data_IF_271192967716
#
_entry.id   IF_271192967716
#
_cell.length_a   1.000
_cell.length_b   1.000
_cell.length_c   1.000
_cell.angle_alpha   90.00
_cell.angle_beta   90.00
_cell.angle_gamma   90.00
#
_symmetry.space_group_name_H-M   'P 1'
#
loop_
_entity.id
_entity.type
_entity.pdbx_description
1 polymer ?
#
# COMPACT_ATOMS: atom_id res chain seq x y z
N UNK A 1 3.65 -39.38 41.95
CA UNK A 1 2.74 -39.41 42.22
C UNK A 1 2.08 -37.94 41.53
N UNK A 2 0.53 -37.96 41.26
CA UNK A 2 -0.48 -36.63 41.13
C UNK A 2 0.35 -35.17 40.79
N UNK A 3 -0.08 -34.52 39.80
CA UNK A 3 -1.26 -33.89 38.88
C UNK A 3 -0.68 -32.57 39.65
N UNK A 4 -0.25 -31.32 38.45
CA UNK A 4 -0.85 -30.80 37.39
C UNK A 4 -1.80 -29.64 37.76
N UNK A 5 -2.01 -28.78 37.32
CA UNK A 5 -3.25 -27.10 37.08
C UNK A 5 -2.73 -26.05 37.34
N UNK A 6 -2.88 -25.15 36.22
CA UNK A 6 -3.32 -24.03 36.23
C UNK A 6 -3.77 -22.67 37.27
N UNK A 7 -3.57 -21.65 37.28
CA UNK A 7 -4.34 -20.19 37.65
C UNK A 7 -3.72 -19.05 37.93
N UNK A 8 -4.70 -18.16 36.98
CA UNK A 8 -4.80 -16.75 36.91
C UNK A 8 -5.25 -15.84 37.94
N UNK A 9 -4.71 -14.57 37.90
CA UNK A 9 -5.55 -13.63 38.28
C UNK A 9 -5.93 -12.57 39.65
N UNK A 10 -4.83 -11.57 39.27
CA UNK A 10 -5.41 -10.57 40.35
C UNK A 10 -6.21 -9.46 39.89
N UNK A 11 -7.14 -9.09 40.31
CA UNK A 11 -8.02 -8.06 39.44
C UNK A 11 -8.10 -6.89 39.97
N UNK A 12 -8.30 -5.19 39.81
CA UNK A 12 -8.35 -4.39 40.37
C UNK A 12 -9.81 -3.25 39.70
N UNK A 13 -10.33 -3.66 40.33
CA UNK A 13 -11.67 -3.04 40.39
C UNK A 13 -11.52 -1.56 41.03
N UNK A 14 -11.75 -0.80 40.54
CA UNK A 14 -12.48 0.84 41.25
C UNK A 14 -13.96 1.11 40.29
N UNK A 15 -14.83 1.67 40.98
CA UNK A 15 -16.11 2.02 40.97
C UNK A 15 -16.79 3.17 41.74
N UNK A 16 -17.59 4.14 41.05
CA UNK A 16 -18.55 5.51 41.48
C UNK A 16 -19.07 5.90 39.86
N UNK A 17 -20.10 5.93 39.73
CA UNK A 17 -21.59 6.12 40.56
C UNK A 17 -21.55 7.70 41.06
N UNK A 18 -22.65 8.39 40.40
CA UNK A 18 -23.93 8.35 40.22
C UNK A 18 -24.28 9.91 39.77
N UNK A 19 -25.39 10.08 39.03
CA UNK A 19 -27.13 11.12 38.56
C UNK A 19 -26.77 11.93 38.74
N UNK A 20 -27.01 13.13 37.90
CA UNK A 20 -28.60 13.12 37.45
C UNK A 20 -28.81 14.32 36.50
N UNK A 21 -29.03 15.27 35.61
CA UNK A 21 -31.06 14.47 35.29
C UNK A 21 -31.66 15.80 34.52
N UNK A 22 -32.56 15.15 34.04
CA UNK A 22 -34.12 15.96 33.08
C UNK A 22 -33.79 17.22 32.74
N UNK A 23 -35.33 17.45 31.73
CA UNK A 23 -35.96 18.74 31.33
C UNK A 23 -35.00 19.89 30.85
N UNK A 24 -36.04 20.54 29.75
CA UNK A 24 -37.35 20.42 29.04
C UNK A 24 -37.35 22.31 28.03
N UNK A 25 -38.23 22.43 27.36
CA UNK A 25 -38.79 23.07 26.04
C UNK A 25 -38.79 24.59 26.45
N UNK A 26 -38.57 25.20 25.31
CA UNK A 26 -39.37 26.67 24.67
C UNK A 26 -39.36 26.93 23.40
N UNK A 27 -40.10 26.74 22.58
CA UNK A 27 -40.35 27.67 21.56
C UNK A 27 -40.50 28.71 21.20
N UNK A 28 -40.19 29.52 20.09
CA UNK A 28 -40.33 31.01 20.19
C UNK A 28 -40.49 31.37 18.57
N UNK A 29 -42.13 31.60 17.93
CA UNK A 29 -42.19 32.26 16.90
C UNK A 29 -41.85 33.89 17.16
N UNK A 30 -41.56 33.94 15.95
CA UNK A 30 -41.40 35.71 15.08
C UNK A 30 -41.43 35.53 13.60
N UNK A 31 -42.57 36.06 13.56
CA UNK A 31 -42.89 36.64 11.93
C UNK A 31 -42.76 38.10 11.53
N UNK A 32 -42.10 37.84 10.38
CA UNK A 32 -42.64 39.18 9.38
C UNK A 32 -41.15 39.80 8.93
N UNK A 33 -40.17 40.07 8.05
CA UNK A 33 -40.53 41.05 6.58
C UNK A 33 -40.22 40.45 5.67
N UNK A 34 -40.64 40.98 4.38
CA UNK A 34 -40.07 40.55 2.74
C UNK A 34 -39.29 42.00 2.65
N UNK A 35 -38.34 41.15 1.78
CA UNK A 35 -37.11 42.49 1.58
C UNK A 35 -36.67 41.40 -0.14
N UNK A 36 -37.08 41.66 -0.87
CA UNK A 36 -36.93 41.56 -2.19
C UNK A 36 -35.51 41.86 -2.87
N UNK A 37 -34.21 41.17 -3.24
CA UNK A 37 -32.98 41.34 -3.46
C UNK A 37 -32.53 40.21 -3.98
N UNK A 38 -32.68 40.25 -5.52
CA UNK A 38 -31.77 39.45 -6.57
C UNK A 38 -30.75 39.78 -6.72
N UNK A 39 -29.82 39.10 -6.87
CA UNK A 39 -28.40 39.25 -8.18
C UNK A 39 -27.45 37.87 -6.53
N UNK A 40 -27.12 36.94 -7.95
CA UNK A 40 -25.91 36.36 -7.96
C UNK A 40 -25.92 35.74 -6.93
N UNK A 41 -26.86 34.28 -7.63
CA UNK A 41 -26.27 32.79 -7.39
C UNK A 41 -24.75 32.50 -7.95
N UNK A 42 -24.60 32.88 -6.84
CA UNK A 42 -22.77 32.11 -6.31
C UNK A 42 -22.79 30.90 -6.97
N UNK A 43 -22.85 29.89 -8.18
CA UNK A 43 -22.64 28.95 -7.84
C UNK A 43 -21.44 28.53 -6.89
N UNK A 44 -21.81 27.74 -6.04
CA UNK A 44 -21.19 26.94 -4.68
C UNK A 44 -20.61 25.88 -5.81
N UNK A 45 -19.43 26.27 -5.40
CA UNK A 45 -18.02 25.10 -6.21
C UNK A 45 -18.13 23.84 -5.72
N UNK A 46 -18.85 23.10 -6.51
CA UNK A 46 -18.97 21.41 -5.90
C UNK A 46 -18.08 21.03 -5.68
N UNK A 47 -17.39 20.83 -3.97
CA UNK A 47 -16.29 20.11 -3.95
C UNK A 47 -16.20 18.33 -4.73
N UNK A 48 -17.25 18.01 -5.15
CA UNK A 48 -17.09 16.73 -5.55
C UNK A 48 -17.15 16.95 -7.36
N UNK A 49 -16.09 16.13 -7.93
CA UNK A 49 -15.89 15.55 -9.00
C UNK A 49 -17.28 15.25 -9.85
N UNK A 50 -17.32 15.87 -10.88
CA UNK A 50 -18.43 15.53 -12.23
C UNK A 50 -17.97 13.94 -12.48
N UNK A 51 -18.91 13.42 -13.11
CA UNK A 51 -18.59 11.99 -13.70
C UNK A 51 -18.03 12.13 -14.47
N UNK A 52 -17.61 13.45 -15.89
CA UNK A 52 -17.14 13.37 -16.54
C UNK A 52 -15.40 13.34 -16.57
N UNK A 53 -15.17 14.56 -15.19
CA UNK A 53 -13.62 14.25 -14.70
C UNK A 53 -13.53 12.74 -13.78
N UNK A 54 -14.29 12.46 -13.30
CA UNK A 54 -14.11 11.16 -12.37
C UNK A 54 -13.46 10.10 -14.20
N UNK A 55 -14.34 10.30 -15.12
CA UNK A 55 -14.08 9.22 -16.48
C UNK A 55 -12.47 9.53 -17.47
N UNK A 56 -12.54 10.96 -17.04
CA UNK A 56 -10.84 11.76 -17.80
C UNK A 56 -10.11 11.51 -16.57
N UNK A 57 -10.03 10.42 -15.49
CA UNK A 57 -8.75 9.52 -14.84
C UNK A 57 -8.63 8.05 -15.57
N UNK A 58 -10.05 7.58 -16.74
CA UNK A 58 -9.48 6.26 -16.89
C UNK A 58 -8.68 6.10 -17.91
N UNK A 59 -7.31 5.29 -17.92
CA UNK A 59 -6.31 5.08 -18.68
C UNK A 59 -5.17 3.68 -18.19
N UNK A 60 -4.23 3.88 -18.85
CA UNK A 60 -2.89 2.86 -18.41
C UNK A 60 -1.96 4.09 -18.04
N UNK A 61 -1.22 4.07 -16.77
CA UNK A 61 -0.65 4.78 -16.02
C UNK A 61 0.74 3.96 -15.91
N UNK A 62 1.77 3.52 -16.61
CA UNK A 62 3.15 3.79 -15.71
C UNK A 62 3.43 3.77 -14.46
N UNK A 63 3.86 2.59 -13.83
CA UNK A 63 3.23 3.10 -12.09
C UNK A 63 4.97 3.06 -11.48
N UNK A 64 5.70 4.02 -10.83
CA UNK A 64 6.55 4.37 -9.73
C UNK A 64 6.21 4.61 -8.38
N UNK A 65 6.65 3.47 -7.76
CA UNK A 65 6.19 3.41 -6.01
C UNK A 65 7.54 3.48 -5.56
N UNK A 66 8.33 4.09 -4.31
CA UNK A 66 8.94 4.00 -3.52
C UNK A 66 7.91 3.54 -2.07
N UNK A 67 8.91 2.78 -1.47
CA UNK A 67 8.72 2.49 0.16
C UNK A 67 10.09 2.34 1.00
N UNK A 68 9.38 3.30 2.06
CA UNK A 68 10.85 3.90 2.67
C UNK A 68 11.20 2.51 4.11
N UNK A 69 11.63 1.72 4.49
CA UNK A 69 11.65 1.01 6.01
C UNK A 69 13.11 1.54 6.75
N UNK A 70 12.59 1.05 7.84
CA UNK A 70 13.84 1.46 8.66
C UNK A 70 13.54 -0.13 10.04
N UNK A 71 14.58 -0.45 10.59
CA UNK A 71 14.63 -0.92 11.68
C UNK A 71 15.81 -0.78 12.16
N UNK A 72 16.02 -1.43 13.57
CA UNK A 72 16.85 -1.12 14.45
C UNK A 72 18.08 -0.58 14.03
N UNK A 73 18.96 -1.24 13.44
CA UNK A 73 20.40 -0.97 12.16
C UNK A 73 20.03 -1.35 11.18
N UNK A 74 19.43 -0.90 10.38
CA UNK A 74 19.12 -0.58 8.87
C UNK A 74 17.89 0.16 8.12
N UNK A 75 18.68 0.60 7.06
CA UNK A 75 17.18 1.86 6.42
C UNK A 75 17.73 0.71 5.07
N UNK A 76 16.38 0.74 4.48
CA UNK A 76 16.12 0.44 3.08
C UNK A 76 14.94 0.93 2.00
N UNK A 77 14.84 1.38 1.08
CA UNK A 77 13.85 1.55 -0.18
C UNK A 77 13.88 -0.05 -0.80
N UNK A 78 12.36 -0.04 -1.11
CA UNK A 78 11.98 -1.06 -1.84
C UNK A 78 11.27 0.09 -2.96
N UNK A 79 11.80 -0.05 -4.15
CA UNK A 79 11.25 1.03 -5.49
C UNK A 79 10.40 -0.53 -6.54
N UNK A 80 9.37 -0.24 -7.08
CA UNK A 80 8.30 -1.28 -7.64
C UNK A 80 8.24 0.10 -8.61
N UNK A 81 8.54 -0.69 -10.07
CA UNK A 81 7.84 -0.46 -11.30
C UNK A 81 6.72 -1.06 -11.74
N UNK A 82 5.09 -0.57 -12.87
CA UNK A 82 4.33 -1.43 -12.93
C UNK A 82 3.58 -0.41 -13.62
N UNK A 83 2.32 -1.15 -13.67
CA UNK A 83 1.18 -0.14 -14.75
C UNK A 83 -0.15 -0.21 -13.15
N UNK A 84 -0.52 0.69 -13.20
CA UNK A 84 -1.82 1.02 -12.71
C UNK A 84 -2.88 1.11 -14.03
N UNK A 85 -3.93 0.28 -13.76
CA UNK A 85 -4.96 0.76 -14.99
C UNK A 85 -5.96 1.08 -14.23
N UNK A 86 -6.26 2.35 -14.97
CA UNK A 86 -7.86 3.18 -14.04
C UNK A 86 -8.91 2.61 -15.27
N UNK A 87 -9.52 2.26 -14.69
CA UNK A 87 -10.87 1.86 -15.62
C UNK A 87 -12.63 2.22 -14.86
N UNK A 88 -12.91 2.84 -15.55
CA UNK A 88 -14.85 2.77 -15.15
C UNK A 88 -15.64 1.13 -15.49
N UNK A 89 -15.84 0.85 -14.20
CA UNK A 89 -16.55 -0.47 -13.71
C UNK A 89 -17.71 -0.20 -13.02
N UNK A 90 -19.08 -0.55 -13.18
CA UNK A 90 -20.62 -0.21 -12.72
C UNK A 90 -20.71 1.24 -12.18
N UNK A 91 -20.18 2.27 -12.70
CA UNK A 91 -20.32 3.65 -12.40
C UNK A 91 -19.56 3.76 -11.66
N UNK A 92 -18.30 3.18 -11.24
CA UNK A 92 -17.30 4.03 -10.44
C UNK A 92 -15.84 3.14 -10.92
N UNK A 93 -15.17 4.38 -10.44
CA UNK A 93 -13.44 3.79 -11.01
C UNK A 93 -12.62 2.46 -10.37
N UNK A 94 -12.10 1.83 -11.15
CA UNK A 94 -11.56 0.89 -10.78
C UNK A 94 -10.02 0.69 -11.13
N UNK A 95 -9.14 0.28 -9.70
CA UNK A 95 -8.04 0.39 -10.05
C UNK A 95 -7.54 -0.82 -10.46
N UNK A 96 -6.61 -1.33 -11.02
CA UNK A 96 -5.96 -3.11 -11.04
C UNK A 96 -4.75 -2.86 -11.81
N UNK A 97 -4.04 -3.38 -10.36
CA UNK A 97 -2.26 -2.94 -10.47
C UNK A 97 -1.52 -4.55 -11.12
N UNK A 98 -0.38 -4.35 -11.75
CA UNK A 98 0.53 -5.61 -12.29
C UNK A 98 2.00 -4.67 -12.27
N UNK A 99 2.92 -5.98 -11.68
CA UNK A 99 3.96 -5.53 -10.94
C UNK A 99 4.90 -6.03 -12.35
N UNK A 100 6.14 -5.50 -12.62
CA UNK A 100 7.12 -5.82 -13.76
C UNK A 100 8.65 -6.03 -13.15
N UNK A 101 9.12 -5.14 -12.30
CA UNK A 101 10.12 -5.13 -11.20
C UNK A 101 10.32 -3.93 -9.85
N UNK A 102 11.08 -5.06 -9.39
CA UNK A 102 11.64 -4.31 -7.49
C UNK A 102 13.03 -3.84 -7.62
N UNK A 103 13.40 -2.88 -7.39
CA UNK A 103 14.89 -2.99 -6.62
C UNK A 103 14.81 -2.54 -5.44
N UNK A 104 15.58 -3.01 -4.73
CA UNK A 104 16.09 -2.64 -2.95
C UNK A 104 17.39 -1.47 -2.98
N UNK A 105 17.53 -0.66 -2.44
CA UNK A 105 18.49 0.10 -1.59
C UNK A 105 18.81 -0.27 -0.08
N UNK A 106 19.65 0.06 0.17
CA UNK A 106 20.07 -0.18 1.90
C UNK A 106 20.90 0.72 1.88
N UNK A 107 21.29 1.44 3.38
CA UNK A 107 22.28 1.76 4.18
C UNK A 107 23.63 1.17 4.57
N UNK A 108 23.45 -0.53 4.13
CA UNK A 108 24.50 -1.29 4.29
C UNK A 108 24.89 -1.82 3.21
N UNK A 109 26.10 -2.20 3.16
CA UNK A 109 26.84 -2.62 1.81
C UNK A 109 26.12 -4.16 1.44
N UNK A 110 24.94 -4.34 1.72
CA UNK A 110 24.34 -5.63 1.59
C UNK A 110 23.20 -5.31 -0.06
N UNK A 111 23.30 -6.39 -1.02
CA UNK A 111 22.84 -6.11 -2.21
C UNK A 111 21.78 -7.48 -2.71
N UNK A 112 20.24 -7.03 -2.04
CA UNK A 112 19.43 -7.53 -2.50
C UNK A 112 18.34 -7.75 -4.15
N UNK A 113 17.92 -9.08 -4.25
CA UNK A 113 17.36 -9.02 -5.63
C UNK A 113 16.39 -9.63 -5.93
N UNK A 114 15.54 -9.72 -6.43
CA UNK A 114 14.14 -10.24 -6.23
C UNK A 114 13.80 -10.55 -8.38
N UNK A 115 13.28 -11.67 -8.62
CA UNK A 115 13.11 -11.97 -9.95
C UNK A 115 12.05 -11.21 -10.35
N UNK A 116 11.97 -10.67 -11.49
CA UNK A 116 10.46 -10.04 -12.29
C UNK A 116 9.50 -11.09 -12.11
N UNK A 117 9.84 -12.54 -12.10
CA UNK A 117 8.93 -13.34 -11.93
C UNK A 117 8.53 -13.31 -9.87
N UNK A 118 9.09 -13.13 -9.00
CA UNK A 118 8.07 -12.42 -8.08
C UNK A 118 7.66 -11.62 -7.76
N UNK A 119 8.04 -10.22 -8.47
CA UNK A 119 7.46 -8.91 -8.26
C UNK A 119 6.19 -9.25 -9.10
N UNK A 120 6.16 -9.94 -10.35
CA UNK A 120 5.05 -10.30 -11.39
C UNK A 120 3.73 -11.44 -10.61
N UNK A 121 4.39 -11.93 -9.49
CA UNK A 121 3.65 -12.49 -9.06
C UNK A 121 2.44 -11.60 -8.15
N UNK A 122 3.03 -10.62 -8.07
CA UNK A 122 1.94 -9.62 -6.59
C UNK A 122 0.91 -9.32 -7.61
N UNK A 123 -0.45 -9.96 -7.44
CA UNK A 123 -1.05 -9.37 -7.87
C UNK A 123 -2.54 -9.17 -6.91
N UNK A 124 -3.17 -7.93 -6.90
CA UNK A 124 -4.01 -7.30 -5.84
C UNK A 124 -5.33 -7.59 -6.63
N UNK A 125 -6.06 -7.66 -6.13
CA UNK A 125 -7.52 -7.42 -6.66
C UNK A 125 -8.09 -6.33 -7.20
N UNK A 126 -9.08 -6.10 -8.34
CA UNK A 126 -8.94 -4.97 -8.25
C UNK A 126 -10.16 -4.57 -7.35
N UNK A 127 -9.70 -3.16 -7.71
CA UNK A 127 -10.17 -2.11 -6.03
C UNK A 127 -10.89 -0.75 -6.63
N UNK A 128 -11.50 -0.81 -5.89
CA UNK A 128 -12.46 0.99 -6.44
C UNK A 128 -11.63 1.35 -5.67
N UNK A 129 -11.38 2.61 -6.35
CA UNK A 129 -10.77 3.89 -5.69
C UNK A 129 -12.09 5.04 -5.02
N UNK A 130 -11.67 5.96 -4.51
CA UNK A 130 -12.51 6.92 -4.23
C UNK A 130 -11.88 8.35 -4.65
N UNK A 131 -12.74 8.99 -5.64
CA UNK A 131 -12.17 10.34 -5.94
C UNK A 131 -12.65 11.74 -5.56
N UNK A 132 -11.74 12.52 -5.21
CA UNK A 132 -12.41 13.68 -4.36
C UNK A 132 -11.51 15.15 -5.39
N UNK A 133 -12.45 16.31 -5.66
CA UNK A 133 -11.89 17.64 -5.60
C UNK A 133 -10.81 18.34 -4.67
N UNK A 134 -9.67 18.66 -4.87
CA UNK A 134 -8.82 19.41 -3.59
C UNK A 134 -7.86 20.27 -3.79
N UNK A 135 -8.55 21.32 -3.60
CA UNK A 135 -8.01 22.23 -4.72
C UNK A 135 -8.29 22.69 -5.78
N UNK A 136 -9.11 22.16 -6.36
CA UNK A 136 -9.17 22.07 -7.67
C UNK A 136 -8.87 21.25 -8.84
N UNK A 137 -8.18 20.25 -8.13
CA UNK A 137 -7.23 19.20 -8.86
C UNK A 137 -8.47 17.38 -8.07
N UNK A 138 -8.40 16.60 -8.72
CA UNK A 138 -8.77 15.64 -9.21
C UNK A 138 -7.98 14.64 -7.87
N UNK A 139 -8.32 14.18 -6.97
CA UNK A 139 -7.67 12.95 -6.06
C UNK A 139 -8.07 11.94 -5.61
N UNK A 140 -7.31 10.79 -6.40
CA UNK A 140 -7.69 9.58 -6.03
C UNK A 140 -7.41 8.67 -4.51
N UNK A 141 -7.86 8.03 -3.53
CA UNK A 141 -7.55 7.33 -2.89
C UNK A 141 -7.66 5.98 -3.19
N UNK A 142 -6.74 4.51 -2.82
CA UNK A 142 -7.04 3.64 -2.93
C UNK A 142 -7.07 3.04 -2.01
N UNK A 143 -7.79 2.36 -1.43
CA UNK A 143 -7.67 1.90 0.10
C UNK A 143 -6.92 0.62 0.50
N UNK A 144 -6.71 0.26 0.92
CA UNK A 144 -5.46 -1.04 1.40
C UNK A 144 -5.92 -2.59 0.62
N UNK A 145 -5.56 -3.08 -0.21
CA UNK A 145 -5.65 -3.93 -1.04
C UNK A 145 -4.42 -5.11 -0.51
N UNK A 146 -5.43 -6.17 0.31
CA UNK A 146 -4.06 -7.05 1.33
C UNK A 146 -3.62 -8.48 -0.02
N UNK A 147 -2.95 -8.16 -0.44
CA UNK A 147 -2.42 -9.28 -1.46
C UNK A 147 -1.86 -10.19 -0.61
N UNK A 148 -1.56 -11.72 -1.05
CA UNK A 148 -0.57 -12.90 -0.41
C UNK A 148 0.09 -13.25 -1.74
N UNK A 149 1.49 -12.93 -1.24
CA UNK A 149 2.56 -13.87 -2.53
C UNK A 149 3.37 -14.45 -1.26
N UNK A 150 3.93 -15.92 -2.33
CA UNK A 150 4.61 -16.97 -1.44
C UNK A 150 3.21 -17.66 -0.71
N UNK A 151 2.26 -17.08 -0.69
CA UNK A 151 1.18 -17.95 0.35
C UNK A 151 -0.55 -17.33 -0.11
N UNK A 152 -1.04 -18.23 -0.23
CA UNK A 152 -2.58 -18.38 -0.70
C UNK A 152 -3.31 -18.35 0.53
N UNK A 153 -3.76 -17.07 0.87
CA UNK A 153 -5.10 -16.63 1.76
C UNK A 153 -6.47 -17.00 0.92
N UNK A 154 -7.44 -17.45 1.98
CA UNK A 154 -8.54 -17.42 1.52
C UNK A 154 -9.64 -16.54 1.89
N UNK A 155 -9.26 -15.85 2.54
CA UNK A 155 -9.49 -14.04 2.75
C UNK A 155 -8.40 -13.53 3.49
N UNK A 156 -7.73 -12.45 2.43
CA UNK A 156 -6.18 -12.26 2.79
C UNK A 156 -6.49 -10.70 3.21
N UNK A 157 -8.46 -10.13 3.75
CA UNK A 157 -8.06 -8.63 4.82
C UNK A 157 -8.07 -9.74 5.97
N UNK A 158 -8.56 -10.74 6.15
CA UNK A 158 -8.65 -11.46 8.23
C UNK A 158 -7.96 -12.61 8.67
N UNK A 159 -7.64 -13.41 7.55
CA UNK A 159 -6.85 -14.47 7.51
C UNK A 159 -5.05 -13.86 8.13
N UNK A 160 -4.80 -14.59 9.21
CA UNK A 160 -3.62 -14.06 9.91
C UNK A 160 -2.47 -14.86 8.62
N UNK A 161 -1.45 -14.11 8.32
CA UNK A 161 0.13 -14.45 8.20
C UNK A 161 0.51 -15.88 9.08
N UNK A 162 0.62 -17.18 8.55
CA UNK A 162 1.23 -18.09 9.60
C UNK A 162 3.02 -17.43 10.15
N UNK A 163 3.28 -18.14 11.07
CA UNK A 163 4.55 -17.96 11.81
C UNK A 163 4.88 -18.88 11.77
N UNK A 164 4.76 -20.46 11.10
CA UNK A 164 5.09 -21.64 10.92
C UNK A 164 5.76 -21.63 9.72
N UNK A 165 6.83 -21.74 9.33
CA UNK A 165 7.68 -21.93 8.35
C UNK A 165 7.13 -23.09 6.78
N UNK A 166 6.33 -24.23 8.28
CA UNK A 166 5.67 -25.52 7.34
C UNK A 166 4.50 -25.36 6.83
N UNK A 167 4.21 -24.06 7.23
CA UNK A 167 2.21 -24.10 6.75
C UNK A 167 2.23 -24.57 5.58
N UNK A 168 0.93 -25.27 5.17
CA UNK A 168 0.71 -25.80 3.85
C UNK A 168 -0.22 -24.69 2.93
N UNK A 169 -0.48 -23.53 3.50
CA UNK A 169 -0.81 -22.44 2.71
C UNK A 169 0.41 -21.78 1.50
N UNK A 170 1.63 -22.09 2.54
CA UNK A 170 2.74 -21.73 1.28
C UNK A 170 3.02 -22.06 0.00
N UNK A 171 3.02 -21.69 -0.93
CA UNK A 171 3.28 -21.54 -2.51
C UNK A 171 4.38 -21.06 -3.37
N UNK A 172 5.03 -21.85 -3.98
CA UNK A 172 5.95 -20.83 -5.06
C UNK A 172 5.02 -20.36 -6.13
N UNK A 173 5.47 -18.76 -5.82
CA UNK A 173 4.52 -18.46 -6.79
C UNK A 173 5.56 -17.65 -7.94
N UNK A 174 6.77 -17.67 -7.99
CA UNK A 174 7.60 -16.93 -8.91
C UNK A 174 8.25 -18.04 -9.64
N UNK A 175 7.60 -19.32 -9.28
CA UNK A 175 7.94 -20.75 -10.14
C UNK A 175 9.05 -21.81 -10.20
N UNK A 176 10.14 -20.62 -9.22
CA UNK A 176 11.63 -21.32 -9.20
C UNK A 176 11.81 -22.63 -8.41
N UNK A 177 10.90 -23.74 -7.98
CA UNK A 177 10.95 -24.75 -7.22
C UNK A 177 11.07 -24.87 -5.38
N UNK A 178 11.11 -23.55 -5.76
CA UNK A 178 11.52 -23.27 -3.49
C UNK A 178 10.26 -22.49 -3.40
N UNK A 179 9.83 -23.02 -1.73
CA UNK A 179 9.09 -22.59 -1.13
C UNK A 179 8.41 -21.00 -0.89
N UNK A 180 7.45 -20.08 -1.72
CA UNK A 180 7.13 -18.61 -1.55
C UNK A 180 7.72 -17.80 -2.46
N UNK A 181 8.39 -16.96 -2.71
CA UNK A 181 9.34 -16.24 -3.44
C UNK A 181 10.82 -16.24 -2.74
N UNK A 182 11.40 -16.17 -3.40
CA UNK A 182 13.16 -16.11 -3.79
C UNK A 182 13.34 -14.87 -3.30
N UNK A 183 14.25 -14.39 -2.47
CA UNK A 183 15.39 -13.19 -2.14
C UNK A 183 16.60 -13.53 -1.94
N UNK A 184 17.28 -13.01 -3.45
CA UNK A 184 18.65 -13.62 -2.84
C UNK A 184 19.45 -12.28 -2.92
N UNK A 185 20.71 -12.43 -1.42
CA UNK A 185 21.13 -11.27 -0.91
C UNK A 185 22.52 -12.10 -0.82
N UNK A 186 23.28 -10.44 -1.04
CA UNK A 186 24.96 -10.57 -1.45
C UNK A 186 25.65 -9.42 -0.53
N UNK A 187 26.08 -10.31 0.56
CA UNK A 187 26.95 -9.27 1.30
C UNK A 187 28.47 -9.25 1.13
N UNK A 188 28.82 -10.42 0.60
CA UNK A 188 30.33 -10.61 -0.13
C UNK A 188 30.15 -11.22 -1.21
N UNK A 189 31.11 -11.53 -2.05
CA UNK A 189 31.33 -12.40 -3.05
C UNK A 189 31.59 -13.89 -2.30
N UNK A 190 31.81 -14.37 -0.95
CA UNK A 190 31.83 -15.45 -0.09
C UNK A 190 30.62 -15.59 0.47
N UNK A 191 29.56 -14.30 0.90
CA UNK A 191 28.68 -13.94 1.99
C UNK A 191 27.82 -14.05 0.81
N UNK A 192 27.15 -15.16 0.38
CA UNK A 192 26.16 -14.61 -0.48
C UNK A 192 25.16 -15.46 -0.32
N UNK A 193 23.94 -15.92 -0.74
CA UNK A 193 22.48 -16.91 -0.47
C UNK A 193 21.47 -16.29 -0.28
N UNK A 194 20.43 -17.27 -0.26
CA UNK A 194 18.77 -16.87 -0.92
C UNK A 194 18.20 -16.95 -0.02
N UNK A 195 17.38 -16.44 0.63
CA UNK A 195 15.99 -16.46 1.59
C UNK A 195 14.30 -16.42 0.96
N UNK A 196 13.45 -17.59 1.33
CA UNK A 196 12.89 -17.68 0.81
C UNK A 196 11.40 -17.27 1.74
N UNK A 197 10.47 -16.32 1.21
CA UNK A 197 9.48 -15.38 2.28
C UNK A 197 7.76 -15.47 1.55
N UNK A 198 7.18 -15.57 2.76
CA UNK A 198 5.58 -15.38 2.16
C UNK A 198 5.71 -13.90 3.04
N UNK A 199 4.41 -13.44 1.97
CA UNK A 199 4.20 -11.81 2.29
C UNK A 199 2.37 -11.72 2.56
N UNK A 200 2.09 -11.05 3.36
CA UNK A 200 1.44 -10.09 3.24
C UNK A 200 1.55 -8.98 2.57
N UNK A 201 1.46 -8.34 1.16
CA UNK A 201 1.93 -6.83 0.70
C UNK A 201 0.17 -6.22 1.36
N UNK A 202 0.24 -4.99 2.01
CA UNK A 202 -0.92 -4.42 2.31
C UNK A 202 -0.66 -2.76 1.88
N UNK A 203 -0.73 -2.29 0.98
CA UNK A 203 -0.87 -1.17 0.07
C UNK A 203 -2.18 -0.52 0.16
N UNK A 204 -1.96 0.77 0.76
CA UNK A 204 -2.84 2.07 0.13
C UNK A 204 -2.12 3.02 -0.22
N UNK A 205 -2.67 4.14 -0.96
CA UNK A 205 -1.97 5.20 -1.85
C UNK A 205 -3.32 6.44 -1.70
N UNK A 206 -2.68 7.79 -1.87
CA UNK A 206 -3.54 8.49 -2.51
C UNK A 206 -2.11 9.27 -3.37
N UNK A 207 -2.81 9.78 -4.51
CA UNK A 207 -2.64 10.19 -5.55
C UNK A 207 -3.41 11.80 -6.12
N UNK A 208 -2.89 13.10 -6.48
CA UNK A 208 -3.18 13.99 -6.66
C UNK A 208 -3.13 14.39 -8.26
N UNK A 209 -3.50 14.74 -8.98
CA UNK A 209 -3.43 14.91 -10.80
C UNK A 209 -2.47 16.31 -10.77
N UNK A 210 -1.52 16.19 -11.76
CA UNK A 210 -1.02 17.64 -11.87
C UNK A 210 -0.45 17.77 -13.60
N UNK A 211 -0.66 19.21 -13.92
CA UNK A 211 -0.96 19.58 -15.03
C UNK A 211 -0.90 18.67 -16.58
N UNK A 212 0.65 17.82 -16.56
CA UNK A 212 0.68 16.83 -17.47
C UNK A 212 -0.03 15.48 -17.42
N UNK A 213 -1.03 15.55 -16.69
CA UNK A 213 -2.25 14.68 -16.20
C UNK A 213 -1.39 13.35 -15.03
N UNK A 214 -0.17 13.35 -15.33
CA UNK A 214 0.58 12.90 -14.00
C UNK A 214 -0.28 12.67 -12.71
N UNK A 215 -0.38 11.88 -12.22
CA UNK A 215 -0.99 11.34 -10.46
C UNK A 215 0.36 11.45 -10.07
N UNK A 216 0.19 11.93 -8.62
CA UNK A 216 1.29 12.25 -7.68
C UNK A 216 1.16 11.80 -6.22
N UNK A 217 1.76 11.39 -5.08
CA UNK A 217 1.37 11.46 -3.76
C UNK A 217 2.40 10.67 -3.33
N UNK A 218 1.29 9.31 -2.47
CA UNK A 218 2.23 8.58 -1.23
C UNK A 218 1.84 7.82 -1.09
N UNK A 219 2.67 6.53 -0.69
CA UNK A 219 2.09 5.01 -0.37
C UNK A 219 2.11 5.22 1.04
N UNK A 220 1.15 4.56 1.64
CA UNK A 220 1.01 4.00 3.02
C UNK A 220 1.06 2.24 3.14
N UNK A 221 2.15 1.59 3.75
CA UNK A 221 2.57 0.33 3.98
C UNK A 221 2.49 -0.48 4.72
N UNK A 222 1.50 -1.57 5.45
CA UNK A 222 1.15 -1.91 6.66
C UNK A 222 1.78 -3.58 6.40
N UNK A 223 2.60 -4.10 5.39
CA UNK A 223 2.95 -5.48 4.81
C UNK A 223 3.46 -6.38 5.67
N UNK A 224 3.34 -7.55 5.91
CA UNK A 224 3.55 -8.40 6.70
C UNK A 224 4.80 -9.19 6.03
N UNK A 225 5.56 -10.06 6.49
CA UNK A 225 6.59 -11.42 5.77
C UNK A 225 6.79 -11.94 6.90
N UNK A 226 6.58 -13.40 6.45
CA UNK A 226 7.28 -14.89 7.47
C UNK A 226 8.59 -15.48 5.98
N UNK A 227 9.77 -15.37 6.92
CA UNK A 227 10.96 -16.14 6.61
C UNK A 227 10.60 -17.90 6.63
N UNK A 228 10.23 -18.21 5.21
CA UNK A 228 10.39 -19.35 5.30
C UNK A 228 11.64 -20.46 5.69
N UNK A 229 12.97 -19.76 5.05
CA UNK A 229 13.57 -20.34 4.99
C UNK A 229 15.21 -19.48 4.69
N UNK A 230 16.57 -20.15 4.47
CA UNK A 230 17.20 -19.63 3.17
C UNK A 230 18.50 -20.94 3.12
N UNK A 231 19.05 -20.40 2.14
CA UNK A 231 20.32 -21.28 1.80
C UNK A 231 21.00 -21.10 2.62
N UNK A 232 21.20 -19.87 3.45
CA UNK A 232 22.36 -20.14 4.56
C UNK A 232 21.65 -19.66 5.93
N UNK A 233 22.16 -20.33 6.98
CA UNK A 233 21.27 -20.02 8.04
C UNK A 233 21.24 -18.62 8.83
N UNK A 234 22.65 -17.72 8.44
CA UNK A 234 23.10 -16.78 8.93
C UNK A 234 21.70 -15.67 8.15
N UNK A 235 21.33 -15.74 7.30
CA UNK A 235 20.03 -14.70 6.77
C UNK A 235 18.71 -15.00 7.37
N UNK A 236 18.77 -15.94 8.40
CA UNK A 236 17.43 -16.41 9.55
C UNK A 236 17.49 -14.82 10.36
N UNK A 237 17.16 -13.97 9.98
CA UNK A 237 16.41 -13.10 10.48
C UNK A 237 15.69 -11.98 11.01
N UNK A 238 14.83 -12.34 12.22
CA UNK A 238 13.60 -11.62 11.89
C UNK A 238 13.73 -10.19 12.38
N UNK A 239 13.90 -9.78 11.57
CA UNK A 239 14.35 -7.99 11.61
C UNK A 239 12.24 -7.52 11.48
N UNK A 240 12.12 -6.72 12.56
CA UNK A 240 10.57 -5.78 12.29
C UNK A 240 11.37 -4.49 11.77
N UNK A 241 10.67 -4.50 10.07
CA UNK A 241 11.11 -3.60 9.19
C UNK A 241 9.56 -2.47 9.57
N UNK A 242 9.74 -1.43 9.83
CA UNK A 242 8.54 -0.55 10.12
C UNK A 242 8.62 0.85 9.02
N UNK A 243 7.22 0.93 8.17
CA UNK A 243 7.74 1.79 7.37
C UNK A 243 8.08 3.32 7.88
N UNK A 244 9.21 3.95 7.05
CA UNK A 244 9.10 5.25 7.81
C UNK A 244 8.12 6.79 7.69
N UNK A 245 8.02 6.97 9.27
CA UNK A 245 6.96 7.21 9.09
C UNK A 245 6.87 8.86 8.21
N UNK A 246 7.67 9.64 7.73
CA UNK A 246 8.07 10.45 6.99
C UNK A 246 7.42 10.00 5.33
N UNK A 247 6.45 10.03 5.09
CA UNK A 247 5.78 9.58 3.72
C UNK A 247 6.33 10.03 2.43
N UNK A 248 6.65 11.42 2.85
CA UNK A 248 7.73 12.14 2.09
C UNK A 248 8.96 11.01 1.03
N UNK A 249 9.46 10.25 2.05
CA UNK A 249 10.08 9.12 1.60
C UNK A 249 9.54 7.69 0.91
N UNK A 250 8.55 7.75 1.26
CA UNK A 250 7.04 6.40 0.19
C UNK A 250 6.44 7.51 -0.79
N UNK A 251 6.97 8.11 -1.86
CA UNK A 251 6.16 8.85 -3.23
C UNK A 251 5.90 7.57 -4.18
N UNK A 252 4.91 7.78 -4.79
CA UNK A 252 4.13 6.76 -6.00
C UNK A 252 3.94 8.72 -6.67
N UNK A 253 4.20 7.77 -8.29
CA UNK A 253 4.17 8.75 -9.60
C UNK A 253 3.17 7.70 -10.50
N UNK A 254 2.46 7.98 -11.25
CA UNK A 254 1.68 7.28 -12.00
C UNK A 254 1.67 8.01 -13.39
N UNK A 255 2.34 7.74 -14.42
CA UNK A 255 2.68 8.94 -15.58
C UNK A 255 1.55 7.85 -16.41
N UNK A 256 0.71 8.58 -17.46
CA UNK A 256 -0.19 8.02 -18.47
C UNK A 256 0.54 7.66 -19.72
N UNK A 257 0.31 6.53 -19.81
CA UNK A 257 1.14 5.48 -20.90
C UNK A 257 -0.23 5.18 -21.85
N UNK A 258 0.37 4.70 -23.43
CA UNK A 258 -0.52 4.00 -23.96
C UNK A 258 -0.55 2.99 -23.90
N UNK A 259 -1.86 2.45 -23.97
CA UNK A 259 -2.10 0.98 -23.58
C UNK A 259 -1.58 -0.06 -24.06
N UNK A 260 -0.22 -0.10 -24.85
CA UNK A 260 -0.07 -1.21 -25.54
C UNK A 260 1.35 -1.46 -24.63
N UNK A 261 1.86 -0.51 -23.57
CA UNK A 261 2.85 -0.95 -22.99
C UNK A 261 2.81 -2.05 -22.06
N UNK A 262 4.42 -2.52 -22.20
CA UNK A 262 4.58 -3.74 -21.24
C UNK A 262 5.40 -3.21 -20.53
N UNK A 263 6.22 -4.31 -19.77
CA UNK A 263 6.96 -4.26 -18.76
C UNK A 263 8.85 -4.46 -19.55
N UNK A 264 8.41 -5.13 -20.75
CA UNK A 264 9.82 -4.62 -21.41
C UNK A 264 10.10 -3.02 -22.10
N UNK A 265 9.04 -2.37 -22.58
CA UNK A 265 8.54 -0.79 -22.92
C UNK A 265 9.11 -0.36 -21.53
N UNK A 266 8.40 -0.29 -20.80
CA UNK A 266 8.41 0.43 -19.18
C UNK A 266 9.72 0.43 -18.54
N UNK A 267 10.20 -0.61 -18.62
CA UNK A 267 11.79 -0.62 -18.13
C UNK A 267 12.68 -0.11 -19.03
N UNK A 268 12.86 -0.17 -20.32
CA UNK A 268 13.65 0.51 -21.22
C UNK A 268 13.41 2.49 -21.15
N UNK A 269 11.77 2.85 -21.04
CA UNK A 269 11.55 3.79 -20.58
C UNK A 269 11.92 4.96 -19.12
N UNK A 270 12.06 3.93 -18.17
CA UNK A 270 11.69 4.33 -17.02
C UNK A 270 12.68 5.44 -16.25
N UNK A 271 13.55 5.74 -16.99
CA UNK A 271 14.41 7.08 -16.84
C UNK A 271 14.32 7.98 -17.56
N UNK A 272 13.31 8.21 -18.49
CA UNK A 272 12.95 9.53 -18.85
C UNK A 272 11.64 9.62 -18.59
N UNK A 273 11.03 8.48 -17.52
CA UNK A 273 9.35 9.29 -17.28
C UNK A 273 9.22 8.97 -16.11
N UNK A 274 10.10 8.76 -15.29
CA UNK A 274 10.32 9.07 -13.50
C UNK A 274 11.16 9.51 -12.82
N UNK A 275 11.30 9.65 -11.76
CA UNK A 275 12.26 10.82 -11.14
C UNK A 275 13.65 9.82 -10.64
N UNK A 276 14.90 10.01 -10.86
CA UNK A 276 15.92 9.30 -9.87
C UNK A 276 15.25 8.27 -8.97
N UNK A 277 16.43 7.36 -9.31
CA UNK A 277 16.13 6.45 -8.04
C UNK A 277 16.44 7.02 -6.81
N UNK A 278 16.29 7.21 -5.57
CA UNK A 278 16.44 8.09 -4.73
C UNK A 278 17.64 7.41 -3.30
N UNK A 279 18.44 7.70 -3.02
CA UNK A 279 19.54 7.12 -2.04
C UNK A 279 18.86 6.94 -0.80
N UNK A 280 19.38 5.99 0.22
CA UNK A 280 19.29 6.52 1.78
C UNK A 280 19.80 7.16 2.19
N UNK A 281 19.09 8.50 2.49
CA UNK A 281 19.90 9.41 3.29
C UNK A 281 19.53 10.54 4.21
N UNK A 282 18.81 9.68 5.65
CA UNK A 282 18.14 9.94 6.30
C UNK A 282 18.94 8.53 8.04
#
# INVERSE_FOLDING_TARGET
>A
MKSLIRGSACCATALFLLISGACSNAETKSEGSSTTTGSGSAASASNEPTPEQIESLAGRYAHYDVVAYQSTDMKTLIISYGFTDLAMKGGSLVATESFCHAEHRGDQPIVTTISDAATSAIKPIPTKVDVSLRNGKLHIERPRTPTGIGIKFADPANDALPTDPSDPRTVDDDGDGNPGITVHVKVTDELQGDIFIARREIFEYQVTQQKNLSLIGTVTDNSEQLIIGASNPMFITRSEWLQVPDLNKSPIVLVPVEPDWDCEKLMNQSAEIFPAVPVVDW
#
